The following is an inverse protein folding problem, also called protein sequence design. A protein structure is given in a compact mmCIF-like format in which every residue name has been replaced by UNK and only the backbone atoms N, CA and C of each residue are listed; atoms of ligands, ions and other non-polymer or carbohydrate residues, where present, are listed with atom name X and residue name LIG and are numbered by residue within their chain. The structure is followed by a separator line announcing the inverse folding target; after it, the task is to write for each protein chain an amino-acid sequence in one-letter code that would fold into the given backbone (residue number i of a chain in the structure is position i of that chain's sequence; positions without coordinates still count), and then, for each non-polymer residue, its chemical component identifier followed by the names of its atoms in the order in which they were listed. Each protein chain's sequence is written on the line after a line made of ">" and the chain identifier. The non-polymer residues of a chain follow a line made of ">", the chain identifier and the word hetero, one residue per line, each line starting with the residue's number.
data_IF_539211903542
#
_entry.id   IF_539211903542
#
_cell.length_a   1.000
_cell.length_b   1.000
_cell.length_c   1.000
_cell.angle_alpha   90.00
_cell.angle_beta   90.00
_cell.angle_gamma   90.00
#
_symmetry.space_group_name_H-M   'P 1'
#
loop_
_entity.id
_entity.type
_entity.pdbx_description
1 polymer ?
#
# COMPACT_ATOMS: atom_id res chain seq x y z
N UNK A 1 -46.75 12.15 -1.69
CA UNK A 1 -46.27 12.39 -0.62
C UNK A 1 -44.36 11.76 -0.74
N UNK A 2 -43.09 12.72 -1.51
CA UNK A 2 -42.18 12.50 -2.03
C UNK A 2 -41.18 13.38 -1.87
N UNK A 3 -40.81 13.35 -0.92
CA UNK A 3 -39.44 14.43 -0.56
C UNK A 3 -38.55 14.22 -1.01
N UNK A 4 -37.43 14.53 -1.68
CA UNK A 4 -36.49 14.51 -2.73
C UNK A 4 -35.61 15.48 -1.85
N UNK A 5 -34.84 14.78 -0.97
CA UNK A 5 -33.67 15.22 0.15
C UNK A 5 -32.34 15.50 -1.02
N UNK A 6 -32.53 17.18 -1.18
CA UNK A 6 -31.68 17.61 -2.16
C UNK A 6 -30.08 17.72 -1.30
N UNK A 7 -29.15 16.84 -1.47
CA UNK A 7 -27.67 16.90 -1.25
C UNK A 7 -26.77 17.90 -1.12
N UNK A 8 -26.92 19.10 0.16
CA UNK A 8 -26.19 19.98 -0.20
C UNK A 8 -24.35 19.82 -0.34
N UNK A 9 -23.88 20.13 -1.32
CA UNK A 9 -22.51 19.99 -1.80
C UNK A 9 -21.91 20.82 -0.46
N UNK A 10 -21.44 20.07 0.66
CA UNK A 10 -20.62 20.82 1.47
C UNK A 10 -18.94 21.81 0.82
N UNK A 11 -19.30 22.78 1.17
CA UNK A 11 -18.25 23.94 0.69
C UNK A 11 -16.92 23.04 1.26
N UNK A 12 -16.10 22.73 0.69
CA UNK A 12 -14.70 22.50 1.13
C UNK A 12 -13.96 24.26 0.94
N UNK A 13 -13.22 24.38 1.94
CA UNK A 13 -12.58 25.99 2.19
C UNK A 13 -11.47 25.85 1.20
N UNK A 14 -11.20 27.15 0.64
CA UNK A 14 -10.04 28.08 0.25
C UNK A 14 -8.69 26.62 -0.03
N UNK A 15 -8.95 25.89 -0.91
CA UNK A 15 -7.56 25.61 -1.36
C UNK A 15 -6.70 26.53 -1.84
N UNK A 16 -5.97 27.19 -1.88
CA UNK A 16 -5.21 27.93 -2.61
C UNK A 16 -4.90 27.43 -4.09
N UNK A 17 -5.88 27.84 -5.43
CA UNK A 17 -6.42 27.15 -6.81
C UNK A 17 -4.82 27.03 -7.02
N UNK A 18 -4.09 25.84 -7.62
CA UNK A 18 -3.10 25.54 -8.15
C UNK A 18 -3.11 26.11 -9.29
N UNK A 19 -2.10 26.75 -10.02
CA UNK A 19 -2.05 27.40 -11.08
C UNK A 19 -2.06 26.30 -12.24
N UNK A 20 -2.84 26.72 -13.68
CA UNK A 20 -3.22 25.82 -14.73
C UNK A 20 -1.83 25.08 -15.11
N UNK A 21 -0.52 25.79 -14.95
CA UNK A 21 0.91 25.40 -15.49
C UNK A 21 1.59 24.35 -14.23
N UNK A 22 0.95 24.19 -13.04
CA UNK A 22 1.23 23.75 -12.43
C UNK A 22 0.53 22.29 -12.51
N UNK A 23 -0.81 22.35 -12.31
CA UNK A 23 -1.79 21.33 -12.79
C UNK A 23 -1.47 20.44 -14.07
N UNK A 24 -1.08 21.13 -15.19
CA UNK A 24 -0.40 20.70 -16.67
C UNK A 24 0.53 19.58 -16.43
N UNK A 25 1.72 20.04 -15.61
CA UNK A 25 2.98 19.55 -15.19
C UNK A 25 2.52 18.22 -14.45
N UNK A 26 1.40 18.44 -13.17
CA UNK A 26 1.51 17.45 -12.14
C UNK A 26 0.62 16.27 -13.20
N UNK A 27 -0.42 16.40 -14.48
CA UNK A 27 -0.09 15.17 -14.98
C UNK A 27 0.53 14.68 -15.93
N UNK A 28 1.34 15.77 -16.47
CA UNK A 28 2.57 15.20 -17.59
C UNK A 28 3.35 14.12 -17.01
N UNK A 29 3.55 14.78 -15.01
CA UNK A 29 4.62 14.15 -14.58
C UNK A 29 3.76 12.46 -14.06
N UNK A 30 2.57 12.27 -13.83
CA UNK A 30 1.62 11.40 -13.58
C UNK A 30 1.30 10.47 -14.86
N UNK A 31 1.34 10.76 -16.10
CA UNK A 31 1.09 10.11 -17.10
C UNK A 31 2.84 9.18 -17.53
N UNK A 32 3.88 10.16 -17.07
CA UNK A 32 5.25 9.34 -16.88
C UNK A 32 5.59 8.59 -15.81
N UNK A 33 4.69 8.19 -14.59
CA UNK A 33 4.92 7.22 -13.65
C UNK A 33 4.18 5.99 -14.36
N UNK A 34 2.65 6.26 -14.52
CA UNK A 34 2.01 5.38 -14.79
C UNK A 34 2.64 4.47 -16.19
N UNK A 35 3.11 5.24 -16.88
CA UNK A 35 4.04 4.42 -18.55
C UNK A 35 5.40 3.98 -17.80
N UNK A 36 5.68 3.99 -16.91
CA UNK A 36 7.12 3.39 -15.42
C UNK A 36 6.53 2.26 -15.33
N UNK A 37 5.37 2.18 -14.53
CA UNK A 37 5.13 1.36 -13.51
C UNK A 37 4.33 0.24 -14.39
N UNK A 38 3.80 0.34 -15.67
CA UNK A 38 3.46 -0.56 -16.36
C UNK A 38 4.39 -1.50 -17.06
N UNK A 39 5.66 -0.67 -17.36
CA UNK A 39 6.73 -1.37 -18.26
C UNK A 39 7.43 -2.21 -17.09
N UNK A 40 7.84 -1.43 -15.66
CA UNK A 40 8.06 -1.94 -14.93
C UNK A 40 7.73 -3.04 -14.17
N UNK A 41 6.51 -3.34 -14.29
CA UNK A 41 5.42 -4.51 -13.25
C UNK A 41 5.60 -5.48 -14.91
N UNK A 42 6.19 -5.55 -15.57
CA UNK A 42 6.74 -6.82 -17.02
C UNK A 42 7.88 -7.21 -16.70
N UNK A 43 8.55 -6.05 -15.65
CA UNK A 43 9.61 -7.18 -15.58
C UNK A 43 10.07 -7.32 -13.59
N UNK A 44 9.23 -6.57 -13.03
CA UNK A 44 8.91 -7.12 -11.58
C UNK A 44 8.17 -8.45 -11.37
N UNK A 45 6.66 -8.03 -11.51
CA UNK A 45 5.63 -8.88 -11.44
C UNK A 45 5.55 -9.16 -9.88
N UNK A 46 4.89 -10.36 -9.30
CA UNK A 46 4.52 -10.50 -7.97
C UNK A 46 5.95 -11.34 -7.51
N UNK A 47 6.57 -9.96 -6.63
CA UNK A 47 8.06 -9.74 -6.13
C UNK A 47 7.82 -8.96 -4.90
N UNK A 48 9.00 -8.70 -4.42
CA UNK A 48 9.40 -7.79 -3.37
C UNK A 48 10.24 -6.91 -3.20
N UNK A 49 10.65 -6.07 -4.52
CA UNK A 49 11.72 -5.02 -4.65
C UNK A 49 11.82 -4.17 -3.32
N UNK A 50 13.04 -4.02 -3.36
CA UNK A 50 13.56 -3.03 -2.17
C UNK A 50 14.86 -2.12 -2.92
N UNK A 51 15.74 -2.11 -3.85
CA UNK A 51 16.44 -1.43 -4.31
C UNK A 51 16.97 -2.20 -5.97
N UNK A 52 17.51 -1.32 -6.51
CA UNK A 52 18.58 -1.62 -7.89
C UNK A 52 19.76 -1.81 -7.70
N UNK A 53 20.18 -2.58 -8.59
CA UNK A 53 21.27 -2.41 -8.74
C UNK A 53 21.55 -2.59 -10.30
N UNK A 54 22.56 -1.58 -11.08
CA UNK A 54 22.70 -1.76 -12.29
C UNK A 54 21.16 -1.24 -13.14
N UNK A 55 20.21 -0.74 -12.67
CA UNK A 55 18.96 -0.59 -13.22
C UNK A 55 18.05 -1.68 -13.42
N UNK A 56 18.77 -3.17 -12.20
CA UNK A 56 17.73 -4.01 -12.41
C UNK A 56 17.22 -4.05 -10.78
N UNK A 57 15.58 -4.53 -10.01
CA UNK A 57 15.44 -4.74 -9.48
C UNK A 57 15.78 -6.08 -8.57
N UNK A 58 16.20 -5.80 -6.80
CA UNK A 58 16.22 -7.40 -6.10
C UNK A 58 15.18 -8.10 -5.99
N UNK A 59 15.01 -9.00 -5.48
CA UNK A 59 13.82 -9.54 -4.89
C UNK A 59 14.05 -9.97 -3.50
N UNK A 60 13.35 -9.64 -2.40
CA UNK A 60 13.23 -10.01 -0.93
C UNK A 60 12.64 -10.85 -0.73
N UNK A 61 12.80 -11.26 0.22
CA UNK A 61 11.75 -11.92 0.95
C UNK A 61 10.67 -11.23 1.08
N UNK A 62 9.40 -12.09 1.75
CA UNK A 62 8.29 -11.06 1.73
C UNK A 62 8.02 -10.74 3.12
N UNK A 63 9.06 -10.96 4.25
CA UNK A 63 9.11 -10.37 5.49
C UNK A 63 9.83 -9.29 5.48
N UNK A 64 10.80 -8.72 4.34
CA UNK A 64 11.50 -7.63 4.43
C UNK A 64 10.41 -6.19 4.64
N UNK A 65 11.09 -5.18 5.15
CA UNK A 65 10.14 -4.33 5.69
C UNK A 65 9.69 -3.34 4.64
N UNK A 66 10.36 -3.75 3.61
CA UNK A 66 9.52 -2.90 2.04
C UNK A 66 8.81 -3.48 1.45
N UNK A 67 8.19 -4.63 1.59
CA UNK A 67 7.35 -5.89 0.99
C UNK A 67 5.98 -4.94 0.84
N UNK A 68 5.59 -3.93 1.32
CA UNK A 68 3.95 -3.55 0.99
C UNK A 68 4.76 -1.62 -0.18
N UNK A 69 5.50 -1.83 -0.31
CA UNK A 69 5.74 -0.62 -1.40
C UNK A 69 5.18 -0.88 -2.77
N UNK A 70 5.84 -1.34 -2.94
CA UNK A 70 5.61 -2.11 -4.77
C UNK A 70 4.13 -2.58 -4.60
N UNK A 71 3.08 -3.33 -3.84
CA UNK A 71 1.79 -3.83 -3.86
C UNK A 71 1.12 -2.21 -3.38
N UNK A 72 1.78 -0.93 -2.76
CA UNK A 72 0.83 -0.16 -3.09
C UNK A 72 0.98 0.99 -3.88
N UNK A 73 2.19 1.00 -4.77
CA UNK A 73 2.10 1.89 -5.74
C UNK A 73 1.15 0.86 -6.80
N UNK A 74 1.52 0.13 -7.04
CA UNK A 74 0.05 -1.07 -7.80
C UNK A 74 -1.10 -0.81 -7.76
N UNK A 75 -1.69 -0.67 -6.50
CA UNK A 75 -2.83 -0.30 -5.97
C UNK A 75 -3.20 1.37 -6.46
N UNK A 76 -2.48 2.45 -5.94
CA UNK A 76 -2.20 3.32 -5.93
C UNK A 76 -2.65 4.36 -7.94
N UNK A 77 -1.60 3.17 -8.28
CA UNK A 77 -2.47 3.50 -9.84
C UNK A 77 -3.30 2.86 -10.35
N UNK A 78 -3.61 1.57 -9.50
CA UNK A 78 -5.50 0.83 -9.83
C UNK A 78 -6.61 1.53 -9.95
N UNK A 79 -6.01 2.49 -8.81
CA UNK A 79 -7.01 3.08 -8.04
C UNK A 79 -7.82 4.46 -9.10
N UNK A 80 -6.59 4.79 -9.82
CA UNK A 80 -7.06 6.21 -10.92
C UNK A 80 -7.54 5.49 -12.31
N UNK A 81 -6.95 4.56 -12.20
CA UNK A 81 -7.19 3.82 -14.10
C UNK A 81 -7.45 2.57 -14.12
N UNK A 82 -8.38 1.56 -14.63
CA UNK A 82 -8.74 0.46 -14.37
C UNK A 82 -7.55 -0.26 -15.20
N UNK A 83 -6.76 -0.28 -14.79
CA UNK A 83 -5.62 -1.31 -15.03
C UNK A 83 -5.53 -2.63 -14.12
N UNK A 84 -6.58 -3.72 -15.08
CA UNK A 84 -6.54 -5.21 -14.45
C UNK A 84 -5.57 -5.73 -14.02
N UNK A 85 -4.42 -5.60 -15.34
CA UNK A 85 -3.06 -6.47 -14.58
C UNK A 85 -2.31 -6.21 -13.56
N UNK A 86 -2.37 -4.73 -13.22
CA UNK A 86 -1.56 -4.44 -12.36
C UNK A 86 -2.45 -4.45 -10.88
N UNK A 87 -3.65 -4.37 -10.91
CA UNK A 87 -4.70 -5.27 -9.73
C UNK A 87 -4.29 -6.60 -9.50
N UNK A 88 -4.23 -7.37 -10.68
CA UNK A 88 -3.98 -8.82 -10.15
C UNK A 88 -2.44 -9.27 -9.62
N UNK A 89 -1.25 -8.36 -10.33
CA UNK A 89 -0.16 -8.30 -9.36
C UNK A 89 -0.30 -8.01 -8.12
N UNK A 90 -1.03 -6.59 -7.53
CA UNK A 90 -0.83 -6.73 -5.90
C UNK A 90 -1.93 -7.82 -5.33
N UNK A 91 -2.57 -8.18 -5.64
CA UNK A 91 -3.67 -9.30 -4.96
C UNK A 91 -2.65 -10.68 -4.84
N UNK A 92 -1.83 -11.08 -6.08
CA UNK A 92 -1.20 -12.09 -5.61
C UNK A 92 0.28 -11.95 -4.80
N UNK A 93 0.83 -10.47 -4.61
CA UNK A 93 1.54 -10.39 -4.01
C UNK A 93 0.72 -10.53 -2.26
N UNK A 94 -0.22 -10.01 -2.38
CA UNK A 94 -1.29 -10.26 -0.71
C UNK A 94 -1.10 -11.71 -0.43
N UNK A 95 -1.29 -12.31 -1.20
CA UNK A 95 -1.28 -13.76 -1.01
C UNK A 95 0.35 -14.56 -0.61
N UNK A 96 1.28 -14.01 -1.28
CA UNK A 96 2.68 -14.30 -0.59
C UNK A 96 3.07 -13.68 0.57
N UNK A 97 2.01 -11.95 0.91
CA UNK A 97 2.22 -12.28 2.58
C UNK A 97 1.74 -12.67 3.74
N UNK A 98 0.91 -13.35 3.10
CA UNK A 98 0.12 -14.51 4.26
C UNK A 98 1.20 -15.09 5.06
N UNK A 99 2.15 -15.45 4.65
CA UNK A 99 3.64 -16.22 5.34
C UNK A 99 4.41 -15.63 6.65
N UNK A 100 4.36 -14.33 6.20
CA UNK A 100 5.01 -13.48 7.22
C UNK A 100 3.65 -13.12 7.56
N UNK A 101 2.42 -13.07 7.53
CA UNK A 101 2.00 -12.74 8.31
C UNK A 101 1.30 -13.73 9.72
N UNK A 102 1.26 -15.66 9.37
CA UNK A 102 1.06 -16.25 10.16
C UNK A 102 2.25 -16.70 10.92
N UNK A 103 3.43 -15.98 10.60
CA UNK A 103 5.03 -17.16 11.14
C UNK A 103 5.27 -15.67 12.02
N UNK A 104 5.13 -14.40 12.28
CA UNK A 104 5.05 -13.60 12.94
C UNK A 104 6.63 -13.16 12.60
N UNK A 105 6.61 -13.01 11.59
CA UNK A 105 7.89 -12.22 11.21
C UNK A 105 8.75 -11.10 11.31
N UNK A 106 7.67 -10.38 10.93
CA UNK A 106 7.46 -8.87 10.72
C UNK A 106 7.40 -7.96 12.42
N UNK A 107 8.05 -7.11 12.09
CA UNK A 107 8.57 -6.11 13.60
C UNK A 107 7.65 -5.03 13.36
N UNK A 108 8.49 -3.57 14.11
CA UNK A 108 7.21 -2.81 13.97
C UNK A 108 6.67 -2.39 12.60
N UNK A 109 7.52 -2.71 11.45
CA UNK A 109 7.19 -2.28 9.94
C UNK A 109 6.08 -2.92 9.50
N UNK A 110 5.26 -3.72 10.22
CA UNK A 110 4.41 -4.41 10.04
C UNK A 110 2.95 -3.49 9.08
N UNK A 111 3.06 -1.79 9.65
CA UNK A 111 2.00 -0.84 9.07
C UNK A 111 3.08 -0.92 7.70
N UNK A 112 3.82 -0.97 7.15
CA UNK A 112 4.06 -0.36 5.66
C UNK A 112 3.89 -1.57 4.87
N UNK A 113 4.09 -2.40 5.83
CA UNK A 113 3.67 -4.00 4.96
C UNK A 113 2.08 -4.31 4.21
N UNK A 114 1.43 -4.04 5.41
CA UNK A 114 -0.10 -4.29 5.41
C UNK A 114 -1.06 -3.12 5.21
N UNK A 115 -0.97 -2.11 5.66
CA UNK A 115 -1.19 -0.64 4.98
C UNK A 115 -1.46 -0.55 3.85
N UNK A 116 -0.04 -0.66 2.90
CA UNK A 116 -0.06 -0.32 1.73
C UNK A 116 -0.68 -1.32 1.00
N UNK A 117 -0.80 -2.73 1.32
CA UNK A 117 -1.00 -3.99 0.51
C UNK A 117 -2.72 -4.02 0.85
N UNK A 118 -2.97 -5.24 1.88
CA UNK A 118 -4.51 -5.89 2.07
C UNK A 118 -5.07 -4.36 2.86
N UNK A 119 -4.58 -3.75 3.18
CA UNK A 119 -5.96 -2.51 3.88
C UNK A 119 -6.05 -1.22 2.55
N UNK A 120 -5.20 -1.66 1.29
CA UNK A 120 -5.55 -0.48 0.54
C UNK A 120 -6.37 -1.40 -0.43
N UNK A 121 -6.18 -2.45 -0.58
CA UNK A 121 -6.82 -3.27 -1.28
C UNK A 121 -8.60 -3.43 -0.94
N UNK A 122 -8.48 -3.49 0.43
CA UNK A 122 -9.87 -3.05 1.10
C UNK A 122 -10.82 -2.43 0.87
N UNK A 123 -9.80 -1.12 0.54
CA UNK A 123 -10.36 0.44 0.51
C UNK A 123 -10.91 0.31 -1.23
N UNK A 124 -9.95 -0.11 -1.78
CA UNK A 124 -10.37 0.33 -3.41
C UNK A 124 -11.45 -0.79 -4.05
N UNK A 125 -11.27 -2.35 -3.28
CA UNK A 125 -12.28 -3.27 -3.96
C UNK A 125 -13.59 -3.78 -2.87
N UNK A 126 -13.16 -3.50 -1.61
CA UNK A 126 -13.92 -3.91 -0.52
C UNK A 126 -13.42 -5.35 -0.23
N UNK A 127 -12.25 -5.63 -0.43
CA UNK A 127 -12.17 -7.60 -0.23
C UNK A 127 -12.17 -8.06 1.19
N UNK A 128 -13.35 -8.74 1.78
CA UNK A 128 -13.00 -8.94 2.77
C UNK A 128 -11.73 -9.96 3.26
N UNK A 129 -11.39 -10.49 2.96
CA UNK A 129 -10.28 -11.44 3.23
C UNK A 129 -9.34 -10.49 3.40
N UNK A 130 -9.16 -9.13 2.52
CA UNK A 130 -8.14 -8.02 3.19
C UNK A 130 -8.13 -7.07 4.17
N UNK A 131 -9.55 -7.22 4.38
CA UNK A 131 -9.95 -6.69 5.53
C UNK A 131 -9.34 -7.33 7.02
N UNK A 132 -9.59 -9.16 6.84
CA UNK A 132 -9.10 -9.86 8.01
C UNK A 132 -7.73 -9.83 7.91
N UNK A 133 -6.64 -9.75 7.25
CA UNK A 133 -5.71 -9.26 6.95
C UNK A 133 -4.91 -8.17 7.47
N UNK A 134 -5.89 -6.94 7.28
CA UNK A 134 -5.47 -5.96 8.04
C UNK A 134 -5.91 -5.95 9.66
N UNK A 135 -6.54 -6.35 9.89
CA UNK A 135 -6.87 -6.69 11.19
C UNK A 135 -5.88 -7.28 11.94
N UNK A 136 -5.92 -8.25 11.12
CA UNK A 136 -4.47 -9.82 11.93
C UNK A 136 -2.86 -8.71 12.31
N UNK A 137 -2.81 -8.25 10.86
CA UNK A 137 -1.67 -7.11 11.04
C UNK A 137 -1.70 -6.23 12.18
N UNK A 138 -2.54 -5.67 12.17
CA UNK A 138 -2.91 -4.32 12.93
C UNK A 138 -2.98 -4.75 14.65
N UNK A 139 -3.71 -6.31 14.71
CA UNK A 139 -3.28 -7.43 15.89
C UNK A 139 -2.24 -7.42 16.39
N UNK A 140 -1.38 -7.92 15.61
CA UNK A 140 -0.04 -8.18 15.59
C UNK A 140 0.84 -6.99 15.96
N UNK A 141 0.88 -6.04 15.55
CA UNK A 141 1.02 -4.46 15.64
C UNK A 141 1.21 -3.94 17.54
N UNK A 142 -0.42 -4.34 17.79
CA UNK A 142 -0.39 -3.73 18.70
C UNK A 142 0.13 -4.92 19.93
N UNK A 143 0.37 -5.87 19.83
CA UNK A 143 0.84 -7.14 20.51
C UNK A 143 2.29 -6.80 20.96
N UNK A 144 3.17 -5.84 20.15
CA UNK A 144 4.11 -5.12 20.39
C UNK A 144 4.45 -4.02 21.49
N UNK A 145 3.20 -3.59 22.13
CA UNK A 145 3.44 -2.44 22.79
C UNK A 145 3.41 -2.64 24.24
N UNK A 146 4.43 -1.97 24.47
CA UNK A 146 5.27 -2.23 26.23
C UNK A 146 4.20 -1.11 26.80
N UNK A 147 3.79 -1.41 27.81
CA UNK A 147 2.76 -0.97 28.41
C UNK A 147 3.23 -0.35 29.62
N UNK A 148 4.32 -0.30 30.06
CA UNK A 148 5.55 0.48 31.33
C UNK A 148 6.00 1.53 30.63
N UNK A 149 6.64 1.37 29.34
CA UNK A 149 6.98 2.21 28.72
C UNK A 149 6.14 3.37 27.48
N UNK A 150 5.09 3.02 27.29
CA UNK A 150 3.85 3.52 26.33
C UNK A 150 4.72 3.62 24.79
N UNK A 151 5.30 2.80 24.37
CA UNK A 151 6.16 2.96 23.15
C UNK A 151 5.96 1.37 22.31
N UNK A 152 5.57 1.38 21.61
CA UNK A 152 5.63 -0.01 20.28
C UNK A 152 7.34 -0.46 19.91
N UNK A 153 7.81 -1.67 20.78
CA UNK A 153 9.12 -2.35 20.36
C UNK A 153 8.86 -2.42 18.83
N UNK A 154 10.33 -1.65 18.48
CA UNK A 154 10.89 -1.97 16.70
C UNK A 154 11.21 -3.18 16.62
N UNK A 155 12.37 -3.75 17.22
CA UNK A 155 12.97 -4.95 16.59
C UNK A 155 13.20 -5.98 17.46
N UNK A 156 13.22 -7.12 17.41
CA UNK A 156 13.95 -7.90 18.43
C UNK A 156 14.87 -7.58 19.04
N UNK A 157 15.65 -7.59 19.98
CA UNK A 157 17.29 -8.34 20.26
C UNK A 157 17.78 -9.54 19.71
N UNK A 158 18.39 -9.45 18.97
CA UNK A 158 18.81 -10.75 19.13
C UNK A 158 20.52 -10.89 20.40
N UNK A 159 19.84 -11.13 21.27
CA UNK A 159 20.50 -11.14 22.78
C UNK A 159 22.20 -11.54 22.02
N UNK A 160 22.76 -10.10 23.15
CA UNK A 160 24.43 -10.50 23.30
C UNK A 160 24.71 -11.21 24.08
#
# INVERSE_FOLDING_TARGET
>A
MGETVSKQKGSVGSSALISESVQQWAEGAWQQIVNKVERTSQRIGVSFPHASVDGVYDNMRPSWWTAGFWPGILWHIAEDGHHPGLQGIAELIEEKLDEPLYSLAVHHDAGFIWTLSAVADYRITGSERSRHRGLMAAAQLASRFNAKGSFIRAWHDLER
#
